data_IF_196742439538
#
_entry.id   IF_196742439538
#
_cell.length_a   1.000
_cell.length_b   1.000
_cell.length_c   1.000
_cell.angle_alpha   90.00
_cell.angle_beta   90.00
_cell.angle_gamma   90.00
#
_symmetry.space_group_name_H-M   'P 1'
#
loop_
_entity.id
_entity.type
_entity.pdbx_description
1 polymer ?
#
# COMPACT_ATOMS: atom_id res chain seq x y z
N UNK A 1 -18.87 31.49 -8.98
CA UNK A 1 -18.74 30.66 -7.69
C UNK A 1 -17.95 29.19 -7.92
N UNK A 2 -16.67 28.77 -7.76
CA UNK A 2 -16.02 27.64 -7.29
C UNK A 2 -17.44 26.58 -6.99
N UNK A 3 -17.51 25.15 -7.95
CA UNK A 3 -19.06 24.87 -7.26
C UNK A 3 -18.11 23.53 -6.54
N UNK A 4 -19.12 23.49 -5.44
CA UNK A 4 -18.60 22.75 -4.44
C UNK A 4 -19.08 21.59 -4.70
N UNK A 5 -19.29 20.30 -5.57
CA UNK A 5 -19.29 19.39 -5.69
C UNK A 5 -17.57 18.69 -6.44
N UNK A 6 -16.51 19.65 -6.39
CA UNK A 6 -15.52 19.43 -6.95
C UNK A 6 -14.07 19.73 -5.78
N UNK A 7 -14.57 19.94 -4.56
CA UNK A 7 -13.64 19.80 -3.20
C UNK A 7 -13.65 18.02 -2.88
N UNK A 8 -15.39 17.73 -2.86
CA UNK A 8 -15.82 16.52 -1.89
C UNK A 8 -14.62 15.32 -3.10
N UNK A 9 -14.60 15.24 -4.42
CA UNK A 9 -14.34 14.60 -5.46
C UNK A 9 -12.24 14.61 -5.20
N UNK A 10 -12.21 15.59 -4.80
CA UNK A 10 -10.58 15.65 -4.85
C UNK A 10 -10.27 15.35 -3.32
N UNK A 11 -10.66 15.33 -1.97
CA UNK A 11 -10.60 14.45 -1.11
C UNK A 11 -10.83 13.17 -0.86
N UNK A 12 -11.74 12.74 -1.35
CA UNK A 12 -11.62 11.13 -1.82
C UNK A 12 -10.60 10.76 -2.51
N UNK A 13 -10.12 11.57 -3.67
CA UNK A 13 -8.88 11.16 -3.82
C UNK A 13 -7.68 10.87 -3.45
N UNK A 14 -7.59 11.99 -2.59
CA UNK A 14 -6.03 12.35 -1.45
C UNK A 14 -6.60 11.53 -0.46
N UNK A 15 -7.53 11.26 -0.21
CA UNK A 15 -7.64 9.60 1.25
C UNK A 15 -7.29 8.60 0.11
N UNK A 16 -7.44 7.99 -0.70
CA UNK A 16 -7.33 6.73 -1.74
C UNK A 16 -5.80 6.81 -1.83
N UNK A 17 -4.77 8.12 -2.11
CA UNK A 17 -3.90 8.45 -2.35
C UNK A 17 -3.02 7.84 -1.36
N UNK A 18 -3.25 8.37 0.27
CA UNK A 18 -2.69 8.27 1.12
C UNK A 18 -2.47 6.99 1.78
N UNK A 19 -3.68 6.26 1.41
CA UNK A 19 -3.98 4.63 1.84
C UNK A 19 -3.20 3.85 1.13
N UNK A 20 -3.43 4.29 -0.50
CA UNK A 20 -2.07 3.21 -1.48
C UNK A 20 -0.29 3.31 -0.99
N UNK A 21 0.13 4.68 -0.53
CA UNK A 21 1.25 5.30 -0.26
C UNK A 21 1.39 4.66 1.16
N UNK A 22 0.64 4.46 2.31
CA UNK A 22 0.87 3.71 3.55
C UNK A 22 0.81 2.24 2.86
N UNK A 23 -0.51 1.35 2.20
CA UNK A 23 0.38 0.23 1.99
C UNK A 23 1.64 0.14 1.43
N UNK A 24 1.93 0.62 0.59
CA UNK A 24 3.21 0.06 -0.59
C UNK A 24 4.30 0.85 0.47
N UNK A 25 4.46 2.18 1.98
CA UNK A 25 5.67 2.29 2.81
C UNK A 25 5.38 0.73 3.61
N UNK A 26 4.25 0.18 3.94
CA UNK A 26 4.39 -1.24 4.49
C UNK A 26 4.90 -2.39 4.04
N UNK A 27 4.28 -2.67 3.03
CA UNK A 27 5.06 -3.81 1.58
C UNK A 27 6.68 -3.16 1.65
N UNK A 28 6.80 -1.94 1.78
CA UNK A 28 8.37 -1.86 1.35
C UNK A 28 9.40 -2.59 2.45
N UNK A 29 8.92 -1.77 3.90
CA UNK A 29 9.54 -1.84 4.80
C UNK A 29 9.17 -3.62 5.64
N UNK A 30 9.05 -4.50 4.87
CA UNK A 30 8.20 -5.89 5.51
C UNK A 30 9.54 -6.61 4.52
N UNK A 31 9.43 -6.08 3.37
CA UNK A 31 10.41 -7.29 1.94
C UNK A 31 11.60 -6.41 2.39
N UNK A 32 11.88 -5.16 2.72
CA UNK A 32 13.54 -5.05 3.12
C UNK A 32 14.06 -5.62 4.64
N UNK A 33 12.95 -5.69 5.28
CA UNK A 33 14.04 -6.14 6.76
C UNK A 33 14.01 -8.18 6.47
N UNK A 34 13.27 -8.94 5.70
CA UNK A 34 13.63 -9.98 4.93
C UNK A 34 14.54 -10.42 4.41
N UNK A 35 14.99 -9.44 3.62
CA UNK A 35 16.45 -9.04 2.95
C UNK A 35 17.86 -8.86 4.02
N UNK A 36 16.87 -7.83 4.63
CA UNK A 36 18.46 -7.83 6.18
C UNK A 36 18.92 -8.76 7.11
N UNK A 37 17.66 -9.31 6.92
CA UNK A 37 17.59 -11.03 7.67
C UNK A 37 18.41 -12.28 7.12
N UNK A 38 18.14 -11.92 5.55
CA UNK A 38 18.45 -13.42 5.05
C UNK A 38 17.55 -14.08 4.85
N UNK A 39 16.12 -13.35 4.42
CA UNK A 39 15.50 -14.62 4.85
C UNK A 39 15.16 -14.41 3.15
N UNK A 40 15.55 -13.44 2.40
CA UNK A 40 15.01 -13.06 1.02
C UNK A 40 16.27 -12.92 0.28
N UNK A 41 16.56 -13.36 -0.99
CA UNK A 41 17.84 -12.79 -1.81
C UNK A 41 16.44 -11.47 -2.66
N UNK A 42 18.05 -10.71 -2.88
CA UNK A 42 17.03 -9.38 -4.22
C UNK A 42 16.60 -10.27 -5.19
N UNK A 43 17.10 -11.70 -5.96
CA UNK A 43 16.62 -12.19 -7.32
C UNK A 43 15.15 -11.92 -7.39
N UNK A 44 14.67 -12.71 -6.36
CA UNK A 44 13.23 -12.86 -5.89
C UNK A 44 12.41 -11.25 -5.15
N UNK A 45 12.87 -10.45 -5.40
CA UNK A 45 12.32 -8.93 -4.91
C UNK A 45 10.90 -8.81 -5.61
N UNK A 46 10.52 -9.12 -6.74
CA UNK A 46 9.51 -8.84 -7.57
C UNK A 46 8.09 -9.39 -7.29
N UNK A 47 8.61 -10.92 -7.27
CA UNK A 47 7.30 -11.18 -6.58
C UNK A 47 6.92 -11.60 -5.15
N UNK A 48 8.15 -11.34 -4.36
CA UNK A 48 7.85 -11.51 -3.24
C UNK A 48 7.33 -9.86 -2.60
N UNK A 49 7.42 -8.88 -3.27
CA UNK A 49 7.04 -7.33 -3.33
C UNK A 49 5.44 -7.68 -3.67
N UNK A 50 5.08 -7.76 -4.80
CA UNK A 50 3.59 -8.30 -5.24
C UNK A 50 3.06 -9.17 -4.00
N UNK A 51 3.23 -10.34 -3.32
CA UNK A 51 2.82 -11.32 -2.56
C UNK A 51 2.42 -10.21 -1.11
N UNK A 52 3.19 -9.51 -0.56
CA UNK A 52 2.87 -8.80 0.53
C UNK A 52 2.18 -7.87 0.09
N UNK A 53 2.30 -7.50 -0.79
CA UNK A 53 1.70 -6.48 -1.11
C UNK A 53 -0.30 -6.58 -1.47
N UNK A 54 -0.20 -7.90 -1.88
CA UNK A 54 -1.45 -7.81 -1.94
C UNK A 54 -1.94 -8.79 -0.53
N UNK A 55 -1.49 -9.10 0.34
CA UNK A 55 -1.58 -9.75 1.93
C UNK A 55 -1.62 -8.48 2.30
N UNK A 56 -0.78 -7.14 2.22
CA UNK A 56 -1.12 -6.00 3.17
C UNK A 56 -2.55 -5.11 2.57
N UNK A 57 -2.60 -5.26 1.39
CA UNK A 57 -4.30 -4.28 0.36
C UNK A 57 -5.33 -5.53 0.94
N UNK A 58 -5.45 -6.88 1.11
CA UNK A 58 -6.22 -7.62 1.73
C UNK A 58 -6.51 -7.78 3.05
N UNK A 59 -5.67 -7.31 3.81
CA UNK A 59 -5.83 -6.89 5.44
C UNK A 59 -6.67 -6.25 5.74
N UNK A 60 -6.46 -4.42 4.75
CA UNK A 60 -7.76 -3.40 4.65
C UNK A 60 -9.27 -4.24 4.37
N UNK A 61 -9.64 -5.10 3.49
CA UNK A 61 -10.98 -5.13 2.88
C UNK A 61 -11.42 -6.20 4.25
N UNK A 62 -10.48 -6.96 4.95
CA UNK A 62 -11.20 -7.59 5.42
C UNK A 62 -11.52 -6.84 7.25
N UNK A 63 -11.08 -5.87 7.58
CA UNK A 63 -11.45 -4.77 8.57
C UNK A 63 -12.13 -3.56 8.11
N UNK A 64 -12.48 -3.43 7.01
CA UNK A 64 -13.43 -2.46 6.19
C UNK A 64 -14.63 -2.74 6.46
N UNK A 65 -15.41 -3.44 7.24
CA UNK A 65 -16.83 -3.94 7.73
C UNK A 65 -17.69 -2.77 8.92
#
# INVERSE_FOLDING_TARGET
MPDFKNRDKDRDRDFKLREEELILKVTKEIVVKFIEMGKLTPTSFEEVFELVYRTVASAKSRHGG
#
